data_IF_126034949040
#
_entry.id   IF_126034949040
#
_cell.length_a   1.000
_cell.length_b   1.000
_cell.length_c   1.000
_cell.angle_alpha   90.00
_cell.angle_beta   90.00
_cell.angle_gamma   90.00
#
_symmetry.space_group_name_H-M   'P 1'
#
loop_
_entity.id
_entity.type
_entity.pdbx_description
1 polymer ?
#
# COMPACT_ATOMS: atom_id res chain seq x y z
N UNK A 1 -3.86 -18.75 10.98
CA UNK A 1 -3.61 -18.42 9.68
C UNK A 1 -4.94 -17.64 9.20
N UNK A 2 -4.91 -16.22 8.94
CA UNK A 2 -6.04 -15.62 8.68
C UNK A 2 -6.11 -16.02 6.89
N UNK A 3 -6.69 -16.77 6.19
CA UNK A 3 -7.10 -16.47 4.66
C UNK A 3 -7.46 -15.40 4.46
N UNK A 4 -6.64 -14.31 3.97
CA UNK A 4 -6.99 -13.09 3.30
C UNK A 4 -8.09 -13.14 2.56
N UNK A 5 -9.44 -12.76 2.91
CA UNK A 5 -10.90 -12.70 2.28
C UNK A 5 -10.74 -11.70 1.08
N UNK A 6 -10.77 -12.16 0.09
CA UNK A 6 -11.11 -11.29 -1.16
C UNK A 6 -12.45 -10.63 -0.74
N UNK A 7 -12.44 -8.85 -0.80
CA UNK A 7 -13.70 -8.50 -1.24
C UNK A 7 -14.69 -8.92 -1.81
N UNK A 8 -13.96 -9.62 -3.28
CA UNK A 8 -15.51 -10.11 -4.04
C UNK A 8 -15.99 -11.47 -3.46
N UNK A 9 -14.82 -11.79 -2.90
CA UNK A 9 -15.15 -13.31 -2.22
C UNK A 9 -15.94 -13.44 -0.93
N UNK A 10 -15.96 -12.21 -0.54
CA UNK A 10 -17.14 -11.89 0.99
C UNK A 10 -18.42 -11.05 0.33
N UNK A 11 -18.03 -10.32 -0.70
CA UNK A 11 -19.46 -9.85 -0.98
C UNK A 11 -20.66 -10.71 -1.91
N UNK A 12 -19.66 -12.28 -2.77
CA UNK A 12 -20.24 -12.65 -3.17
C UNK A 12 -20.75 -13.95 -2.32
N UNK A 13 -20.18 -14.09 -1.14
CA UNK A 13 -20.67 -14.89 -0.47
C UNK A 13 -20.73 -14.58 1.41
N UNK A 14 -21.98 -13.64 1.17
CA UNK A 14 -22.18 -12.66 2.09
C UNK A 14 -22.47 -13.17 3.28
N UNK A 15 -21.84 -13.15 4.56
CA UNK A 15 -21.58 -13.93 6.02
C UNK A 15 -22.12 -12.66 7.44
N UNK A 16 -22.30 -11.10 6.80
CA UNK A 16 -22.50 -10.29 7.99
C UNK A 16 -23.76 -9.82 7.82
N UNK A 17 -24.91 -11.05 7.49
CA UNK A 17 -26.50 -10.40 7.79
C UNK A 17 -27.14 -9.33 7.19
N UNK A 18 -28.21 -9.63 7.25
CA UNK A 18 -29.31 -8.75 6.28
C UNK A 18 -28.80 -7.25 6.79
N UNK A 19 -28.88 -6.83 7.93
CA UNK A 19 -28.80 -5.22 9.02
C UNK A 19 -27.55 -4.88 8.04
N UNK A 20 -26.35 -5.59 8.28
CA UNK A 20 -25.22 -4.95 7.97
C UNK A 20 -24.87 -4.65 5.93
N UNK A 21 -26.11 -5.54 5.31
CA UNK A 21 -25.38 -5.42 4.67
C UNK A 21 -26.34 -3.79 3.63
N UNK A 22 -27.47 -3.82 4.10
CA UNK A 22 -27.98 -2.87 3.95
C UNK A 22 -27.35 -0.94 4.82
N UNK A 23 -26.68 -1.46 5.94
CA UNK A 23 -26.22 -0.28 6.31
C UNK A 23 -24.48 -0.17 5.35
N UNK A 24 -23.46 -1.06 5.09
CA UNK A 24 -23.12 -0.92 4.08
C UNK A 24 -23.65 -0.09 2.75
N UNK A 25 -24.68 -0.52 2.51
CA UNK A 25 -24.93 -0.56 0.55
C UNK A 25 -25.15 1.10 1.16
N UNK A 26 -25.95 1.63 2.18
CA UNK A 26 -25.83 2.94 2.46
C UNK A 26 -25.05 3.98 2.61
N UNK A 27 -23.93 3.28 3.26
CA UNK A 27 -22.71 3.89 3.06
C UNK A 27 -21.64 3.91 1.61
N UNK A 28 -22.00 3.07 0.84
CA UNK A 28 -21.64 2.59 -0.48
C UNK A 28 -22.59 3.67 -1.46
N UNK A 29 -23.60 4.03 -1.22
CA UNK A 29 -24.15 4.85 -2.28
C UNK A 29 -24.07 6.51 -1.54
N UNK A 30 -23.53 6.66 -0.64
CA UNK A 30 -23.04 8.30 -0.30
C UNK A 30 -21.65 7.81 -0.82
N UNK A 31 -20.86 7.24 -0.92
CA UNK A 31 -19.35 7.51 -1.15
C UNK A 31 -19.68 7.58 -2.59
N UNK A 32 -20.66 6.97 -3.88
CA UNK A 32 -20.31 6.85 -4.92
C UNK A 32 -21.46 8.54 -5.39
N UNK A 33 -21.94 9.03 -4.59
CA UNK A 33 -22.44 10.73 -4.74
C UNK A 33 -23.82 10.36 -4.55
N UNK A 34 -24.52 9.09 -4.34
CA UNK A 34 -25.92 9.19 -3.65
C UNK A 34 -26.81 10.56 -2.97
N UNK A 35 -27.28 10.95 -2.96
CA UNK A 35 -28.21 11.44 -1.63
C UNK A 35 -28.51 10.61 -0.42
N UNK A 36 -28.75 11.31 1.01
CA UNK A 36 -28.77 10.71 2.14
C UNK A 36 -30.25 9.82 1.94
N UNK A 37 -30.00 8.28 2.19
CA UNK A 37 -31.13 7.36 1.95
C UNK A 37 -31.41 7.16 3.69
N UNK A 38 -32.57 6.89 4.29
CA UNK A 38 -33.16 6.17 5.12
C UNK A 38 -33.10 4.63 4.87
N UNK A 39 -32.49 4.18 6.14
CA UNK A 39 -33.25 2.58 6.40
C UNK A 39 -34.64 2.27 6.96
N UNK A 40 -35.33 1.96 6.02
CA UNK A 40 -36.46 1.59 6.40
C UNK A 40 -37.17 0.70 8.24
N UNK A 41 -36.08 -0.39 8.14
CA UNK A 41 -36.00 -0.94 9.36
C UNK A 41 -34.59 -1.39 9.62
N UNK A 42 -34.05 -0.59 10.79
CA UNK A 42 -33.38 -0.92 11.67
C UNK A 42 -32.46 -2.03 12.26
N UNK A 43 -33.70 -2.74 12.73
CA UNK A 43 -33.43 -4.03 13.48
C UNK A 43 -34.09 -4.88 12.52
N UNK A 44 -34.22 -4.92 11.68
CA UNK A 44 -34.40 -5.92 10.50
C UNK A 44 -36.09 -6.65 10.79
N UNK A 45 -36.64 -6.26 9.54
CA UNK A 45 -37.68 -6.91 9.69
C UNK A 45 -38.79 -7.11 7.94
N UNK A 46 -39.87 -7.20 8.14
CA UNK A 46 -40.54 -7.97 6.19
C UNK A 46 -40.61 -5.75 5.93
N UNK A 47 -39.51 -5.73 5.49
CA UNK A 47 -39.80 -4.25 4.37
C UNK A 47 -40.16 -4.33 2.89
N UNK A 48 -41.21 -5.81 2.94
CA UNK A 48 -41.39 -5.79 0.96
C UNK A 48 -41.13 -4.94 0.02
N UNK A 49 -39.91 -4.76 0.00
CA UNK A 49 -38.69 -4.41 -0.90
C UNK A 49 -38.26 -3.05 -1.05
N UNK A 50 -38.31 -2.95 -0.05
CA UNK A 50 -37.68 -1.35 -0.11
C UNK A 50 -36.58 -0.93 1.45
N UNK A 51 -35.69 -1.61 1.11
CA UNK A 51 -34.11 -1.61 2.21
C UNK A 51 -34.59 -0.17 2.68
N UNK A 52 -34.03 0.72 1.91
CA UNK A 52 -33.10 2.14 1.63
C UNK A 52 -34.30 2.86 0.95
N UNK A 53 -34.32 3.98 1.72
CA UNK A 53 -35.45 5.30 1.09
C UNK A 53 -34.72 6.59 0.98
N UNK A 54 -34.80 7.20 -0.42
CA UNK A 54 -34.89 8.54 -0.47
C UNK A 54 -36.52 9.20 -0.55
N UNK A 55 -37.04 9.65 0.48
CA UNK A 55 -38.54 10.17 0.52
C UNK A 55 -38.94 11.50 -0.72
N UNK A 56 -37.72 12.71 -0.53
CA UNK A 56 -37.57 13.42 -1.51
C UNK A 56 -37.99 13.03 -2.65
N UNK A 57 -37.66 11.90 -3.65
CA UNK A 57 -37.19 11.48 -5.04
C UNK A 57 -37.98 10.32 -4.90
N UNK A 58 -38.41 9.47 -4.10
CA UNK A 58 -39.09 8.72 -4.28
C UNK A 58 -38.10 7.29 -4.90
N UNK A 59 -37.14 7.33 -4.52
CA UNK A 59 -35.90 6.35 -5.07
C UNK A 59 -35.95 5.46 -4.07
N UNK A 60 -35.73 4.13 -4.19
CA UNK A 60 -36.00 3.10 -3.81
C UNK A 60 -34.70 2.10 -4.11
N UNK A 61 -34.14 1.45 -2.32
CA UNK A 61 -32.70 0.67 -2.72
C UNK A 61 -33.71 -0.71 -2.59
N UNK A 62 -33.25 -1.65 -3.34
CA UNK A 62 -33.47 -2.83 -2.73
C UNK A 62 -31.88 -3.47 -2.93
N UNK A 63 -31.12 -3.88 -1.59
CA UNK A 63 -30.42 -4.88 -0.94
C UNK A 63 -30.01 -6.41 -0.91
N UNK A 64 -29.62 -6.74 -2.08
CA UNK A 64 -29.94 -8.62 -2.10
C UNK A 64 -28.29 -8.92 -1.92
N UNK A 65 -27.92 -9.60 -0.83
CA UNK A 65 -26.57 -9.90 -0.31
C UNK A 65 -26.80 -11.47 -0.04
N UNK A 66 -26.93 -12.71 -0.93
CA UNK A 66 -27.67 -13.91 -0.52
C UNK A 66 -25.93 -14.60 0.76
N UNK A 67 -27.04 -15.34 1.58
CA UNK A 67 -25.65 -15.60 2.58
C UNK A 67 -25.12 -16.87 2.42
N UNK A 68 -23.87 -17.30 1.85
CA UNK A 68 -22.61 -18.11 2.20
C UNK A 68 -23.05 -18.60 0.53
N UNK A 69 -23.70 -17.86 -0.42
CA UNK A 69 -24.43 -18.79 -1.78
C UNK A 69 -24.18 -17.78 -2.59
N UNK A 70 -23.56 -18.60 -3.72
CA UNK A 70 -23.62 -18.15 -5.31
C UNK A 70 -24.75 -18.33 -6.35
N UNK A 71 -25.53 -16.96 -6.38
CA UNK A 71 -26.62 -17.33 -6.79
C UNK A 71 -26.86 -17.06 -8.57
N UNK A 72 -27.25 -18.08 -8.89
CA UNK A 72 -27.56 -18.22 -10.66
C UNK A 72 -28.30 -16.69 -11.38
N UNK A 73 -27.86 -16.60 -12.12
CA UNK A 73 -28.74 -15.17 -13.03
C UNK A 73 -30.11 -15.56 -13.37
N UNK A 74 -30.71 -16.51 -13.05
CA UNK A 74 -32.09 -16.79 -13.04
C UNK A 74 -32.49 -16.55 -11.82
N UNK A 75 -31.62 -16.98 -10.54
CA UNK A 75 -32.51 -16.56 -9.15
C UNK A 75 -32.17 -15.15 -8.78
N UNK A 76 -31.01 -14.51 -8.79
CA UNK A 76 -31.01 -13.23 -9.10
C UNK A 76 -31.92 -12.22 -10.10
N UNK A 77 -32.29 -12.26 -11.34
CA UNK A 77 -33.27 -12.01 -12.17
C UNK A 77 -34.38 -12.14 -11.49
N UNK A 78 -35.21 -13.12 -10.87
CA UNK A 78 -36.71 -13.59 -9.84
C UNK A 78 -36.42 -12.40 -9.32
N UNK A 79 -35.08 -12.28 -8.45
CA UNK A 79 -35.56 -11.19 -6.89
C UNK A 79 -35.41 -10.12 -7.43
N UNK A 80 -34.98 -9.18 -8.50
CA UNK A 80 -34.84 -8.21 -8.99
C UNK A 80 -36.42 -8.47 -9.34
N UNK A 81 -37.09 -9.00 -10.23
CA UNK A 81 -38.31 -8.34 -10.65
C UNK A 81 -39.33 -8.54 -9.10
N UNK A 82 -39.26 -9.21 -8.27
CA UNK A 82 -39.70 -9.38 -7.19
C UNK A 82 -39.76 -7.99 -6.52
N UNK A 83 -38.36 -7.40 -6.21
CA UNK A 83 -38.41 -6.38 -5.89
C UNK A 83 -38.98 -5.23 -6.19
N UNK A 84 -38.33 -5.08 -7.63
CA UNK A 84 -38.92 -4.23 -8.87
C UNK A 84 -40.99 -3.77 -8.84
N UNK A 85 -41.26 -4.73 -8.87
CA UNK A 85 -42.88 -5.05 -8.58
C UNK A 85 -43.20 -4.37 -7.41
N UNK A 86 -42.56 -4.47 -6.40
CA UNK A 86 -42.90 -4.26 -4.62
C UNK A 86 -42.66 -2.59 -4.69
N UNK A 87 -41.55 -2.07 -4.80
CA UNK A 87 -41.19 -0.81 -5.13
C UNK A 87 -42.34 0.16 -6.40
N UNK A 88 -42.37 -0.80 -7.30
CA UNK A 88 -43.27 0.22 -8.54
C UNK A 88 -45.04 0.20 -7.56
N UNK A 89 -45.02 -0.74 -7.21
CA UNK A 89 -46.53 -0.71 -6.30
C UNK A 89 -46.33 -0.14 -5.13
N UNK A 90 -45.49 0.23 -4.31
CA UNK A 90 -45.61 1.30 -3.52
C UNK A 90 -44.82 2.74 -4.03
N UNK A 91 -44.66 3.18 -5.69
CA UNK A 91 -45.00 4.54 -5.82
C UNK A 91 -43.54 4.73 -6.29
N UNK A 92 -42.80 4.02 -6.04
CA UNK A 92 -41.42 4.19 -6.60
C UNK A 92 -40.77 5.24 -7.87
N UNK A 93 -40.73 6.51 -7.94
CA UNK A 93 -39.76 7.24 -9.24
C UNK A 93 -38.47 6.62 -10.20
N UNK A 94 -37.25 6.10 -8.68
CA UNK A 94 -36.78 5.42 -9.09
C UNK A 94 -35.88 4.15 -8.32
N UNK A 95 -35.55 3.18 -8.94
CA UNK A 95 -35.17 2.04 -8.05
C UNK A 95 -33.83 2.05 -8.47
N UNK A 96 -33.01 1.26 -7.27
CA UNK A 96 -31.73 0.57 -7.51
C UNK A 96 -31.66 -0.95 -6.89
N UNK A 97 -31.33 -2.03 -7.69
CA UNK A 97 -30.89 -2.99 -6.87
C UNK A 97 -29.54 -2.72 -6.68
N UNK A 98 -29.36 -3.06 -5.69
CA UNK A 98 -27.47 -3.33 -5.45
C UNK A 98 -27.48 -4.87 -4.38
N UNK A 99 -26.68 -6.13 -5.16
CA UNK A 99 -25.75 -6.77 -4.95
C UNK A 99 -24.64 -7.43 -4.70
N UNK A 100 -23.93 -8.16 -3.72
CA UNK A 100 -22.99 -8.94 -3.58
C UNK A 100 -22.57 -9.70 -4.86
N UNK A 101 -23.67 -10.02 -5.61
CA UNK A 101 -23.46 -10.93 -6.67
C UNK A 101 -22.80 -10.79 -8.29
N UNK A 102 -21.09 -10.74 -8.22
CA UNK A 102 -20.54 -10.69 -9.95
C UNK A 102 -21.80 -10.80 -10.63
N UNK A 103 -21.87 -9.66 -11.83
CA UNK A 103 -23.10 -9.77 -13.15
C UNK A 103 -22.31 -8.82 -13.66
N UNK A 104 -22.21 -9.90 -15.34
CA UNK A 104 -21.82 -9.17 -16.54
C UNK A 104 -22.68 -8.14 -17.10
N UNK A 105 -21.72 -6.87 -17.44
CA UNK A 105 -22.41 -6.17 -17.99
C UNK A 105 -23.48 -6.12 -18.99
N UNK A 106 -23.61 -7.28 -20.23
CA UNK A 106 -24.68 -7.48 -20.44
C UNK A 106 -26.03 -7.93 -19.24
N UNK A 107 -25.91 -8.95 -18.35
CA UNK A 107 -26.56 -9.24 -17.63
C UNK A 107 -27.34 -8.15 -16.83
N UNK A 108 -26.77 -6.91 -16.30
CA UNK A 108 -27.10 -6.15 -15.68
C UNK A 108 -28.04 -4.74 -16.58
N UNK A 109 -27.42 -4.86 -17.70
CA UNK A 109 -28.43 -4.03 -18.80
C UNK A 109 -30.13 -5.02 -19.60
N UNK A 110 -29.62 -6.48 -19.10
CA UNK A 110 -31.11 -7.36 -19.73
C UNK A 110 -31.63 -6.81 -17.98
N UNK A 111 -31.25 -6.87 -16.96
CA UNK A 111 -32.30 -6.13 -15.59
C UNK A 111 -33.17 -5.07 -15.93
N UNK A 112 -32.02 -3.84 -16.32
CA UNK A 112 -32.32 -2.73 -16.21
C UNK A 112 -33.59 -2.65 -17.33
N UNK A 113 -33.80 -3.77 -18.15
CA UNK A 113 -34.85 -3.88 -19.63
C UNK A 113 -35.97 -4.16 -18.83
N UNK A 114 -36.06 -4.81 -18.15
CA UNK A 114 -37.57 -5.18 -17.24
C UNK A 114 -37.96 -3.85 -16.61
N UNK A 115 -37.49 -2.97 -16.25
CA UNK A 115 -38.13 -1.82 -15.91
C UNK A 115 -39.08 -0.62 -16.60
N UNK A 116 -39.99 -1.11 -17.14
CA UNK A 116 -40.90 -0.56 -17.68
C UNK A 116 -41.48 0.34 -16.45
N UNK A 117 -41.56 2.27 -17.18
CA UNK A 117 -41.88 2.65 -16.10
C UNK A 117 -41.31 3.91 -15.35
N UNK A 118 -40.27 3.30 -14.90
CA UNK A 118 -39.94 3.89 -13.94
C UNK A 118 -37.97 3.43 -14.10
N UNK A 119 -37.09 4.65 -13.84
CA UNK A 119 -35.66 4.15 -14.06
C UNK A 119 -35.28 3.47 -12.91
N UNK A 120 -33.92 2.33 -13.32
CA UNK A 120 -33.47 1.25 -12.96
C UNK A 120 -32.38 1.35 -12.66
N UNK A 121 -31.26 0.86 -12.04
CA UNK A 121 -30.09 0.90 -11.88
C UNK A 121 -29.73 -0.23 -11.52
N UNK A 122 -28.69 -1.09 -11.80
CA UNK A 122 -28.87 -2.39 -11.15
C UNK A 122 -27.13 -1.82 -11.09
N UNK A 123 -26.57 -2.13 -9.26
CA UNK A 123 -25.47 -2.23 -8.96
C UNK A 123 -24.70 -3.52 -8.38
N UNK A 124 -23.93 -3.94 -8.74
CA UNK A 124 -23.18 -5.54 -8.38
C UNK A 124 -21.71 -5.66 -7.81
N UNK A 125 -21.71 -6.97 -7.40
CA UNK A 125 -20.66 -6.64 -6.56
C UNK A 125 -19.06 -6.53 -6.89
N UNK A 126 -18.94 -6.45 -8.47
CA UNK A 126 -18.03 -6.06 -8.76
C UNK A 126 -17.78 -4.23 -9.20
N UNK A 127 -18.89 -3.86 -9.17
CA UNK A 127 -18.93 -2.22 -9.23
C UNK A 127 -18.38 -1.97 -7.73
N UNK A 128 -19.10 -2.54 -6.53
CA UNK A 128 -19.02 -2.56 -5.48
C UNK A 128 -17.17 -2.44 -4.90
N UNK A 129 -16.48 -3.74 -5.67
CA UNK A 129 -15.59 -4.21 -4.94
C UNK A 129 -14.69 -3.39 -5.78
N UNK A 130 -14.75 -2.71 -7.19
CA UNK A 130 -13.87 -1.87 -7.94
C UNK A 130 -13.83 -0.24 -7.19
N UNK A 131 -15.30 -0.13 -6.20
CA UNK A 131 -14.88 0.97 -5.85
C UNK A 131 -13.92 1.04 -4.37
N UNK A 132 -14.72 -0.37 -3.92
CA UNK A 132 -14.40 -0.14 -2.53
C UNK A 132 -13.04 -0.57 -2.30
N UNK A 133 -11.94 -0.97 -3.75
CA UNK A 133 -10.74 -0.88 -3.75
C UNK A 133 -9.91 0.28 -3.56
N UNK A 134 -10.91 1.05 -4.09
CA UNK A 134 -9.71 2.56 -4.09
C UNK A 134 -9.56 3.34 -2.36
N UNK A 135 -8.23 3.37 -2.69
CA UNK A 135 -7.28 4.24 -1.55
C UNK A 135 -7.88 4.91 -0.61
N UNK A 136 -8.87 6.01 -1.45
CA UNK A 136 -9.93 6.74 -0.47
C UNK A 136 -11.01 6.36 0.17
N UNK A 137 -11.24 4.82 -0.12
CA UNK A 137 -12.80 4.37 0.76
C UNK A 137 -12.13 3.27 1.52
N UNK A 138 -11.19 3.79 2.23
CA UNK A 138 -10.61 2.45 3.56
C UNK A 138 -12.13 2.50 4.71
N UNK A 139 -12.98 3.68 4.72
CA UNK A 139 -13.92 3.52 5.35
C UNK A 139 -14.78 2.31 5.25
N UNK A 140 -15.01 2.06 3.66
CA UNK A 140 -15.98 0.94 3.14
C UNK A 140 -14.97 -0.42 3.85
N UNK A 141 -14.05 -0.39 3.65
CA UNK A 141 -13.32 -1.62 3.79
C UNK A 141 -13.18 -2.15 5.39
N UNK A 142 -13.47 -1.20 6.14
CA UNK A 142 -13.16 -1.33 7.33
C UNK A 142 -14.75 -1.76 7.98
N UNK A 143 -15.65 -1.04 7.51
CA UNK A 143 -17.27 -1.81 7.32
C UNK A 143 -17.46 -2.88 7.45
N UNK A 144 -16.26 -3.72 5.96
CA UNK A 144 -16.67 -4.73 5.85
C UNK A 144 -15.87 -5.88 6.64
N UNK A 145 -15.49 -5.27 7.74
CA UNK A 145 -14.18 -6.19 8.46
C UNK A 145 -13.16 -6.56 7.87
N UNK A 146 -12.52 -6.00 6.28
CA UNK A 146 -11.80 -6.22 5.83
C UNK A 146 -10.42 -5.40 5.99
N UNK A 147 -10.19 -5.40 7.49
CA UNK A 147 -9.12 -4.89 7.92
C UNK A 147 -8.09 -4.89 7.12
N UNK A 148 -7.91 -3.95 6.28
CA UNK A 148 -6.62 -3.65 5.48
C UNK A 148 -5.14 -3.28 6.44
N UNK A 149 -4.80 -4.68 6.89
CA UNK A 149 -3.24 -4.41 7.31
C UNK A 149 -2.38 -3.60 6.44
N UNK A 150 -3.46 -3.02 5.39
CA UNK A 150 -3.04 -1.70 4.97
C UNK A 150 -3.19 0.08 5.50
N UNK A 151 -3.24 -0.57 6.59
CA UNK A 151 -2.09 0.80 6.59
C UNK A 151 -1.24 0.05 7.03
N UNK A 152 0.10 -0.37 5.86
CA UNK A 152 1.51 -0.28 6.07
C UNK A 152 1.65 1.19 5.99
N UNK A 153 2.11 1.90 7.13
CA UNK A 153 2.52 3.32 7.23
C UNK A 153 3.12 3.46 5.65
N UNK A 154 3.24 4.21 5.01
CA UNK A 154 3.75 4.52 4.23
C UNK A 154 5.47 4.28 4.18
N UNK A 155 5.77 4.86 5.15
CA UNK A 155 7.06 4.16 6.41
C UNK A 155 6.96 2.93 6.29
N UNK A 156 6.30 1.64 6.85
CA UNK A 156 6.56 0.49 6.87
C UNK A 156 6.30 0.04 5.25
N UNK A 157 6.22 0.27 4.16
CA UNK A 157 6.21 0.40 3.01
C UNK A 157 7.35 0.16 2.30
N UNK A 158 7.65 1.76 2.49
CA UNK A 158 9.36 2.23 1.91
C UNK A 158 10.29 1.61 2.52
N UNK A 159 10.26 1.19 4.29
CA UNK A 159 11.21 0.47 4.55
C UNK A 159 11.04 -1.08 3.96
N UNK A 160 9.98 -1.63 3.97
CA UNK A 160 10.20 -3.04 3.50
C UNK A 160 11.11 -2.86 1.85
N UNK A 161 11.14 -1.81 1.28
CA UNK A 161 11.09 -1.96 -0.13
C UNK A 161 12.85 -1.48 0.01
N UNK A 162 12.84 -0.72 0.82
CA UNK A 162 14.55 -0.68 1.24
C UNK A 162 15.42 -1.52 1.30
N UNK A 163 14.87 -2.72 2.24
CA UNK A 163 15.34 -3.68 2.90
C UNK A 163 15.14 -4.58 1.77
N UNK A 164 14.54 -4.83 0.90
CA UNK A 164 14.16 -5.53 -0.29
C UNK A 164 15.73 -5.03 -1.41
N UNK A 165 16.01 -3.90 -1.62
CA UNK A 165 16.87 -3.27 -2.71
C UNK A 165 18.55 -3.18 -1.64
N UNK A 166 18.21 -2.87 -0.59
CA UNK A 166 19.67 -2.95 0.26
C UNK A 166 19.76 -3.62 0.99
N UNK A 167 21.22 -4.91 0.90
CA UNK A 167 21.20 -5.63 1.71
C UNK A 167 21.78 -5.06 3.10
N UNK A 168 21.34 -4.27 4.43
CA UNK A 168 22.12 -3.40 5.50
C UNK A 168 22.74 -4.86 6.11
N UNK A 169 23.21 -5.97 6.26
CA UNK A 169 23.58 -6.84 6.66
C UNK A 169 25.25 -6.68 6.10
N UNK A 170 25.04 -6.83 4.50
CA UNK A 170 26.29 -6.81 3.81
C UNK A 170 26.76 -5.58 3.96
N UNK A 171 25.76 -4.21 4.05
CA UNK A 171 26.71 -3.11 4.42
C UNK A 171 27.50 -2.65 5.63
N UNK A 172 26.70 -3.38 6.68
CA UNK A 172 27.48 -3.44 7.65
C UNK A 172 28.38 -4.00 8.03
N UNK A 173 28.61 -5.21 7.13
CA UNK A 173 30.01 -6.25 7.20
C UNK A 173 30.67 -5.60 6.32
N UNK A 174 30.44 -4.97 5.40
CA UNK A 174 31.62 -3.70 4.41
C UNK A 174 31.89 -2.60 5.17
N UNK A 175 31.27 -2.18 5.88
CA UNK A 175 31.67 -0.64 7.04
C UNK A 175 32.74 -1.40 8.21
N UNK A 176 32.12 -2.69 8.84
CA UNK A 176 33.60 -3.03 9.66
C UNK A 176 34.62 -3.81 9.02
N UNK A 177 34.57 -4.26 7.85
CA UNK A 177 35.67 -4.50 7.27
C UNK A 177 36.85 -3.93 6.95
N UNK A 178 36.09 -2.74 6.63
CA UNK A 178 36.76 -1.40 6.19
C UNK A 178 38.32 -1.00 7.25
N UNK A 179 39.06 -0.38 6.72
CA UNK A 179 40.43 0.19 7.66
C UNK A 179 40.56 1.83 7.08
N UNK A 180 39.43 2.95 7.75
CA UNK A 180 39.91 4.30 7.01
C UNK A 180 40.82 4.71 7.14
N UNK A 181 41.55 5.40 6.06
CA UNK A 181 41.25 5.75 4.84
C UNK A 181 41.87 4.58 3.58
N UNK A 182 42.33 3.72 4.28
CA UNK A 182 43.51 2.77 3.68
C UNK A 182 42.64 1.62 3.23
N UNK A 183 41.73 1.29 3.62
CA UNK A 183 40.88 0.12 2.70
C UNK A 183 39.29 0.21 3.11
N UNK A 184 38.65 -0.09 1.75
CA UNK A 184 37.15 -0.37 1.89
C UNK A 184 36.92 -1.01 0.85
N UNK A 185 35.84 -1.89 1.09
CA UNK A 185 35.16 -3.18 0.56
C UNK A 185 34.28 -2.74 -0.65
N UNK A 186 34.68 -3.67 -1.77
CA UNK A 186 34.17 -3.64 -3.10
C UNK A 186 32.89 -3.62 -3.40
N UNK A 187 31.86 -3.87 -1.79
CA UNK A 187 30.47 -3.72 -2.07
C UNK A 187 30.00 -2.78 -2.06
N UNK A 188 30.68 -1.41 -1.91
CA UNK A 188 30.19 -0.17 -2.15
C UNK A 188 29.74 -0.09 -3.17
N UNK A 189 30.65 -0.39 -4.36
CA UNK A 189 29.79 -0.47 -5.77
C UNK A 189 28.53 -0.81 -5.53
N UNK A 190 28.18 -2.00 -5.64
CA UNK A 190 27.46 -2.68 -6.06
C UNK A 190 25.75 -2.19 -4.85
N UNK A 191 26.39 -1.81 -3.70
CA UNK A 191 25.73 -0.73 -2.75
C UNK A 191 24.72 0.49 -3.32
N UNK A 192 26.18 1.60 -4.44
CA UNK A 192 25.28 2.54 -5.08
C UNK A 192 24.54 1.95 -6.06
N UNK A 193 24.88 1.21 -6.68
CA UNK A 193 23.64 0.76 -7.63
C UNK A 193 22.51 0.37 -7.08
N UNK A 194 22.28 -0.69 -5.97
CA UNK A 194 21.25 -0.62 -5.41
C UNK A 194 20.44 0.30 -4.85
N UNK A 195 21.15 0.85 -4.11
CA UNK A 195 20.60 2.03 -3.90
C UNK A 195 20.20 3.29 -4.65
N UNK A 196 20.73 3.47 -6.10
CA UNK A 196 20.17 4.27 -7.30
C UNK A 196 18.73 3.64 -7.52
N UNK A 197 18.42 2.29 -7.89
CA UNK A 197 17.51 1.79 -8.09
C UNK A 197 16.45 2.06 -6.96
N UNK A 198 17.01 2.03 -5.75
CA UNK A 198 15.76 2.37 -4.76
C UNK A 198 15.06 3.79 -5.04
N UNK A 199 16.13 4.45 -5.15
CA UNK A 199 16.08 5.90 -5.38
C UNK A 199 15.00 6.20 -6.73
N UNK A 200 15.04 5.44 -7.79
CA UNK A 200 14.19 5.79 -8.76
C UNK A 200 12.72 5.36 -8.66
N UNK A 201 12.11 4.69 -7.14
CA UNK A 201 10.68 4.33 -7.10
C UNK A 201 10.34 4.85 -5.57
N UNK A 202 11.81 5.68 -5.16
CA UNK A 202 11.20 5.55 -3.82
C UNK A 202 10.61 7.00 -3.51
N UNK A 203 9.26 7.18 -2.47
CA UNK A 203 8.18 8.32 -2.82
C UNK A 203 8.87 9.34 -0.91
N UNK A 204 9.79 9.67 -1.00
CA UNK A 204 9.84 9.64 0.48
C UNK A 204 9.47 11.28 1.12
N UNK A 205 8.36 11.92 -0.01
CA UNK A 205 7.79 12.80 0.47
C UNK A 205 6.14 12.67 1.71
N UNK A 206 5.92 10.93 1.33
CA UNK A 206 5.20 10.11 2.08
C UNK A 206 6.06 9.79 3.18
N UNK A 207 6.80 9.91 3.81
CA UNK A 207 6.93 9.44 5.36
C UNK A 207 6.87 10.34 6.26
N UNK A 208 7.05 9.62 7.60
CA UNK A 208 6.84 10.66 8.80
C UNK A 208 7.68 11.47 8.67
N UNK A 209 7.46 12.70 9.84
CA UNK A 209 8.55 13.54 9.50
C UNK A 209 9.69 12.78 10.63
N UNK A 210 9.48 11.66 11.08
CA UNK A 210 10.33 10.82 12.17
C UNK A 210 11.49 9.98 11.20
N UNK A 211 11.04 9.26 10.49
CA UNK A 211 11.49 8.09 9.18
C UNK A 211 12.58 9.11 8.31
N UNK A 212 11.42 10.01 7.76
CA UNK A 212 12.34 11.15 6.85
C UNK A 212 13.59 12.13 7.11
N UNK A 213 13.57 12.18 8.77
CA UNK A 213 14.50 12.47 9.51
C UNK A 213 15.84 11.36 9.15
N UNK A 214 15.56 10.06 9.90
CA UNK A 214 16.57 9.25 9.96
C UNK A 214 17.58 9.11 8.04
N UNK A 215 16.03 8.71 7.43
CA UNK A 215 16.33 8.86 6.20
C UNK A 215 17.05 10.00 4.88
N UNK A 216 17.19 10.85 5.34
CA UNK A 216 17.70 11.75 5.04
C UNK A 216 18.96 11.98 5.47
N UNK A 217 19.30 12.21 7.20
CA UNK A 217 20.52 11.95 7.58
C UNK A 217 21.79 10.68 7.01
N UNK A 218 20.67 9.51 6.98
CA UNK A 218 21.57 8.57 5.94
C UNK A 218 22.04 8.75 4.22
N UNK A 219 21.48 9.08 3.80
CA UNK A 219 21.43 9.83 2.53
C UNK A 219 22.34 10.78 2.48
N UNK A 220 22.67 11.70 3.57
CA UNK A 220 23.87 13.03 3.41
C UNK A 220 24.98 12.18 3.74
N UNK A 221 25.15 10.94 4.64
CA UNK A 221 25.96 10.29 5.22
C UNK A 221 26.48 9.21 3.67
N UNK A 222 26.02 9.01 2.79
CA UNK A 222 25.83 8.34 1.85
C UNK A 222 26.58 9.58 1.19
N UNK A 223 26.55 10.90 0.35
CA UNK A 223 26.63 11.78 -0.16
C UNK A 223 28.12 12.15 -0.18
N UNK A 224 28.73 12.29 1.42
CA UNK A 224 30.10 12.63 2.16
C UNK A 224 30.76 11.41 1.92
N UNK A 225 30.41 9.66 1.83
CA UNK A 225 31.32 9.24 1.85
C UNK A 225 31.32 9.54 -0.15
N UNK A 226 30.55 9.08 -0.74
CA UNK A 226 30.44 9.07 -2.17
C UNK A 226 31.76 10.00 -2.57
N UNK A 227 31.37 11.68 -2.55
CA UNK A 227 32.21 12.79 -3.17
C UNK A 227 33.43 12.63 -2.08
N UNK A 228 33.67 12.41 -0.93
CA UNK A 228 35.02 12.54 -0.42
C UNK A 228 35.79 11.57 -0.33
N UNK A 229 34.71 10.31 -0.55
CA UNK A 229 36.22 8.71 -0.13
C UNK A 229 35.95 8.49 -1.75
N UNK A 230 35.15 8.26 -2.41
CA UNK A 230 35.56 7.27 -3.55
C UNK A 230 35.56 8.04 -5.05
N UNK A 231 34.80 9.33 -5.03
CA UNK A 231 35.28 10.33 -6.29
C UNK A 231 36.60 11.11 -5.90
N UNK A 232 37.76 10.31 -4.95
CA UNK A 232 38.69 11.17 -5.02
C UNK A 232 40.16 10.07 -5.49
N UNK A 233 40.77 10.66 -6.54
CA UNK A 233 41.79 10.03 -7.64
C UNK A 233 42.45 9.02 -7.09
N UNK A 234 42.96 8.82 -5.79
CA UNK A 234 43.90 8.33 -5.04
C UNK A 234 43.69 6.82 -4.87
N UNK A 235 42.30 5.91 -5.23
CA UNK A 235 42.32 4.53 -4.84
C UNK A 235 42.54 3.64 -6.16
N UNK A 236 43.07 2.55 -6.27
CA UNK A 236 43.31 1.22 -6.68
C UNK A 236 42.46 0.14 -6.39
N UNK A 237 41.83 -0.49 -7.19
CA UNK A 237 40.80 -1.55 -6.85
C UNK A 237 42.60 -3.10 -7.08
N UNK A 238 42.01 -3.47 -5.75
CA UNK A 238 42.64 -4.78 -5.13
C UNK A 238 41.31 -5.84 -5.84
N UNK A 239 41.84 -6.41 -6.61
CA UNK A 239 40.82 -7.79 -6.97
C UNK A 239 41.04 -8.99 -6.40
N UNK A 240 42.06 -9.70 -5.61
CA UNK A 240 42.12 -10.80 -4.84
C UNK A 240 41.35 -10.21 -3.23
N UNK A 241 41.27 -9.16 -2.75
CA UNK A 241 40.92 -8.44 -1.55
C UNK A 241 39.53 -8.10 -2.04
N UNK A 242 38.85 -7.91 -3.29
CA UNK A 242 38.01 -7.10 -3.70
C UNK A 242 37.56 -5.41 -2.38
N UNK A 243 38.89 -5.03 -2.42
CA UNK A 243 39.19 -4.23 -1.76
C UNK A 243 39.65 -2.77 -2.83
N UNK A 244 39.01 -1.31 -2.27
CA UNK A 244 39.76 -0.22 -2.80
C UNK A 244 40.47 0.02 -1.56
N UNK A 245 41.67 0.40 -2.60
CA UNK A 245 43.04 0.80 -1.17
C UNK A 245 43.63 2.12 -1.87
N UNK A 246 44.14 2.82 -0.50
CA UNK A 246 44.38 4.16 -0.74
C UNK A 246 46.20 4.32 -0.82
N UNK A 247 47.32 4.32 -1.38
CA UNK A 247 48.49 4.20 -1.17
C UNK A 247 49.35 5.81 -0.87
N UNK A 248 50.30 5.49 0.37
CA UNK A 248 51.04 6.92 0.98
C UNK A 248 52.04 7.17 -0.22
N UNK A 249 52.44 8.24 -0.57
CA UNK A 249 54.00 8.43 -1.37
C UNK A 249 54.84 7.87 -1.00
N UNK A 250 55.64 6.73 -1.42
CA UNK A 250 56.70 5.69 -0.89
C UNK A 250 56.01 4.54 -0.97
N UNK A 251 55.01 3.87 -0.54
CA UNK A 251 54.52 2.40 -1.05
C UNK A 251 54.60 2.33 -2.62
N UNK A 252 54.45 3.17 -3.33
CA UNK A 252 54.40 2.80 -5.22
C UNK A 252 54.51 4.14 -5.79
N UNK A 253 54.95 4.99 -7.01
CA UNK A 253 56.25 5.77 -7.89
C UNK A 253 54.73 7.05 -7.41
N UNK A 254 53.94 7.03 -7.36
CA UNK A 254 51.92 7.93 -6.83
C UNK A 254 52.01 7.64 -5.62
N UNK A 255 51.80 8.90 -5.07
CA UNK A 255 51.09 8.93 -3.82
C UNK A 255 50.90 10.18 -3.16
N UNK A 256 50.39 10.47 -1.69
CA UNK A 256 50.11 11.89 -1.16
C UNK A 256 51.32 11.93 -0.03
N UNK A 257 51.27 13.63 -0.46
CA UNK A 257 52.13 13.55 0.71
C UNK A 257 52.15 13.42 2.13
N UNK A 258 52.94 13.30 3.45
CA UNK A 258 52.14 12.99 4.85
C UNK A 258 50.94 14.12 5.41
N UNK A 259 51.65 15.44 4.85
CA UNK A 259 50.84 16.46 5.62
C UNK A 259 49.35 16.30 5.11
N UNK A 260 49.24 15.76 3.57
CA UNK A 260 48.08 15.81 2.79
C UNK A 260 47.42 14.12 3.20
N UNK A 261 48.06 13.02 3.61
CA UNK A 261 47.45 12.27 3.73
C UNK A 261 47.04 12.10 5.29
N UNK A 262 47.18 12.62 6.16
CA UNK A 262 46.53 12.72 7.69
C UNK A 262 45.56 13.69 6.86
N UNK A 263 46.26 14.66 6.44
CA UNK A 263 44.02 15.58 6.43
C UNK A 263 43.09 14.67 5.92
N UNK A 264 43.49 14.16 4.85
CA UNK A 264 42.79 13.00 4.20
C UNK A 264 42.06 12.23 5.00
N UNK A 265 42.93 11.42 6.01
CA UNK A 265 42.69 10.36 6.78
C UNK A 265 41.77 10.96 7.47
N UNK A 266 41.72 12.12 8.43
CA UNK A 266 40.93 12.58 9.11
C UNK A 266 39.26 12.38 8.78
N UNK A 267 39.34 13.07 7.39
CA UNK A 267 38.20 13.70 6.78
C UNK A 267 37.53 11.97 6.95
N UNK A 268 37.90 11.41 6.12
CA UNK A 268 37.62 10.07 5.47
C UNK A 268 37.32 9.48 6.64
N UNK A 269 38.22 9.38 8.11
CA UNK A 269 37.79 8.32 9.19
C UNK A 269 36.27 9.05 9.37
N UNK A 270 36.19 10.44 9.66
CA UNK A 270 34.86 11.38 10.28
C UNK A 270 33.49 10.51 9.53
N UNK A 271 33.90 10.70 7.81
CA UNK A 271 32.74 10.29 7.39
C UNK A 271 32.71 9.04 7.33
N UNK A 272 33.31 7.71 7.21
CA UNK A 272 33.12 6.60 7.89
C UNK A 272 32.16 6.34 9.32
N UNK A 273 33.11 7.20 9.70
CA UNK A 273 32.28 7.07 11.08
C UNK A 273 30.57 7.46 11.42
N UNK A 274 30.35 8.65 10.23
CA UNK A 274 29.12 8.98 10.41
C UNK A 274 27.69 8.20 9.79
N UNK A 275 28.70 7.89 8.41
CA UNK A 275 28.13 6.91 7.77
C UNK A 275 27.32 5.32 8.58
N UNK A 276 28.32 4.78 9.08
CA UNK A 276 27.94 3.70 10.17
C UNK A 276 27.18 4.38 10.96
N UNK A 277 27.28 5.30 11.85
CA UNK A 277 26.63 5.91 12.97
C UNK A 277 24.71 5.94 12.14
N UNK A 278 25.05 6.76 10.74
CA UNK A 278 23.58 7.32 10.64
C UNK A 278 22.71 5.77 9.87
N UNK A 279 23.85 4.86 9.48
CA UNK A 279 23.03 3.44 9.25
C UNK A 279 22.58 3.08 9.94
N UNK A 280 23.38 2.78 11.41
CA UNK A 280 23.18 1.99 12.78
C UNK A 280 21.36 2.61 12.80
N UNK A 281 21.47 3.95 12.53
CA UNK A 281 20.42 4.67 13.38
C UNK A 281 19.00 4.60 12.67
N UNK A 282 19.23 4.64 11.58
CA UNK A 282 18.35 4.11 10.51
C UNK A 282 17.76 2.69 10.67
N UNK A 283 18.88 1.80 10.60
CA UNK A 283 18.30 0.21 11.12
C UNK A 283 17.56 0.15 12.03
N UNK A 284 18.22 0.86 13.77
CA UNK A 284 17.84 0.89 14.82
C UNK A 284 15.90 1.45 14.69
N UNK A 285 16.04 2.39 14.23
CA UNK A 285 14.64 3.02 13.75
C UNK A 285 13.60 2.24 13.00
N UNK A 286 13.98 1.63 12.20
CA UNK A 286 13.12 1.09 11.47
C UNK A 286 12.85 -0.55 12.21
N UNK A 287 13.80 -1.36 12.57
CA UNK A 287 13.23 -2.26 13.53
C UNK A 287 12.26 -2.45 14.82
N UNK A 288 12.90 -1.24 15.50
CA UNK A 288 12.21 -1.00 16.79
C UNK A 288 10.27 -0.45 16.31
N UNK A 289 9.94 0.56 15.43
CA UNK A 289 9.01 1.25 15.20
C UNK A 289 7.96 -0.09 14.19
N UNK A 290 8.92 -0.52 13.12
CA UNK A 290 8.55 -1.47 12.20
C UNK A 290 8.07 -2.75 12.16
N UNK A 291 9.17 -3.23 13.67
CA UNK A 291 9.27 -5.11 13.65
C UNK A 291 9.81 -5.73 12.49
N UNK A 292 10.60 -5.34 10.94
CA UNK A 292 11.02 -5.43 10.29
C UNK A 292 12.71 -6.44 10.49
N UNK A 293 12.31 -7.35 10.73
CA UNK A 293 13.38 -8.42 11.41
C UNK A 293 14.41 -8.42 9.92
N UNK A 294 15.87 -7.77 10.73
CA UNK A 294 16.66 -7.87 9.58
C UNK A 294 17.04 -9.77 9.76
N UNK A 295 17.15 -10.18 8.65
CA UNK A 295 16.99 -11.89 8.44
C UNK A 295 18.17 -12.13 8.27
N UNK A 296 18.60 -12.92 9.51
CA UNK A 296 20.08 -13.49 10.36
C UNK A 296 21.04 -13.85 9.64
#
# INVERSE_FOLDING_TARGET
>A
MSSRQSITSLLTMWHLGNVKAELFTNMYLASVGYGSFKNRSPLGGPDGGRDLENESDRHFVACYFPTMEQKSFSSIRKKYNSDFDKALAKGAKHFTFVTGQILQAKQKKTLESYSSGIKSKVISGDDIAAHVCKPENSHLREELGIFTDQQFSNDKNFCKNLYKEIDFRALVEAANSCIPPISFSGYFVQFFDDLARFQETAEPSLLSDTLKGFYYSWLEAIIVIDEEIFDSYDYFYATPTQTFNLHRLGDRVKGLPTSEFEKISNVKKAGFKNFTDATLALIHHIRDEHRLMIQR
#
